data_IF_281599556700
#
_entry.id   IF_281599556700
#
_cell.length_a   1.000
_cell.length_b   1.000
_cell.length_c   1.000
_cell.angle_alpha   90.00
_cell.angle_beta   90.00
_cell.angle_gamma   90.00
#
_symmetry.space_group_name_H-M   'P 1'
#
loop_
_entity.id
_entity.type
_entity.pdbx_description
1 polymer ?
#
# COMPACT_ATOMS: atom_id res chain seq x y z
N UNK A 1 52.50 -6.45 -10.25
CA UNK A 1 51.82 -6.87 -10.83
C UNK A 1 50.32 -6.10 -9.76
N UNK A 2 50.32 -5.10 -10.72
CA UNK A 2 48.92 -3.46 -9.86
C UNK A 2 47.81 -4.04 -10.87
N UNK A 3 46.87 -4.95 -10.46
CA UNK A 3 45.42 -5.14 -11.15
C UNK A 3 44.56 -4.34 -10.19
N UNK A 4 44.51 -2.66 -10.25
CA UNK A 4 43.13 -2.16 -9.22
C UNK A 4 42.41 -1.24 -9.43
N UNK A 5 41.51 -0.89 -9.31
CA UNK A 5 40.52 -0.61 -8.73
C UNK A 5 39.82 0.72 -10.16
N UNK A 6 39.33 0.09 -11.58
CA UNK A 6 38.44 1.12 -12.56
C UNK A 6 36.71 0.46 -11.71
N UNK A 7 36.33 -0.67 -10.96
CA UNK A 7 35.37 -1.53 -11.20
C UNK A 7 34.45 -1.63 -10.46
N UNK A 8 35.10 -0.80 -9.31
CA UNK A 8 33.64 -0.40 -7.76
C UNK A 8 33.36 0.34 -7.76
N UNK A 9 33.87 1.92 -8.42
CA UNK A 9 32.49 2.89 -8.45
C UNK A 9 31.72 2.52 -9.79
N UNK A 10 31.85 2.22 -10.73
CA UNK A 10 31.13 1.33 -11.99
C UNK A 10 29.76 0.57 -11.08
N UNK A 11 30.24 -0.21 -10.33
CA UNK A 11 29.17 -1.22 -9.47
C UNK A 11 28.53 -0.93 -8.51
N UNK A 12 29.09 0.00 -8.02
CA UNK A 12 27.87 1.29 -6.98
C UNK A 12 27.06 2.09 -7.44
N UNK A 13 27.34 2.47 -8.70
CA UNK A 13 26.50 3.34 -9.66
C UNK A 13 25.57 2.32 -9.99
N UNK A 14 25.60 1.19 -10.55
CA UNK A 14 24.59 -0.02 -10.87
C UNK A 14 23.56 -0.44 -9.93
N UNK A 15 24.60 -0.90 -9.07
CA UNK A 15 23.59 -1.29 -7.57
C UNK A 15 22.54 0.58 -7.16
N UNK A 16 22.92 1.18 -7.11
CA UNK A 16 22.10 2.57 -6.65
C UNK A 16 20.81 2.33 -7.94
N UNK A 17 21.05 2.15 -8.87
CA UNK A 17 19.92 1.91 -10.13
C UNK A 17 19.16 0.94 -9.68
N UNK A 18 19.48 -0.06 -9.66
CA UNK A 18 18.97 -1.17 -9.18
C UNK A 18 18.34 -1.10 -8.18
N UNK A 19 18.60 -0.67 -7.23
CA UNK A 19 17.61 -0.55 -5.95
C UNK A 19 16.65 0.56 -5.97
N UNK A 20 17.36 1.61 -7.03
CA UNK A 20 15.59 2.56 -7.80
C UNK A 20 14.63 2.09 -8.06
N UNK A 21 14.60 1.10 -9.40
CA UNK A 21 14.19 0.32 -9.68
C UNK A 21 13.25 -0.67 -9.61
N UNK A 22 14.17 -1.77 -8.15
CA UNK A 22 13.22 -2.66 -7.52
C UNK A 22 12.25 -1.99 -6.40
N UNK A 23 12.69 -0.40 -6.09
CA UNK A 23 11.66 0.24 -5.73
C UNK A 23 10.35 0.94 -6.25
N UNK A 24 10.64 0.67 -7.77
CA UNK A 24 9.50 1.48 -8.45
C UNK A 24 8.67 0.17 -8.61
N UNK A 25 9.21 -0.72 -8.69
CA UNK A 25 8.50 -2.34 -9.01
C UNK A 25 7.04 -2.18 -8.73
N UNK A 26 6.97 -1.67 -7.04
CA UNK A 26 5.95 -2.26 -6.21
C UNK A 26 5.04 -1.65 -6.50
N UNK A 27 4.83 -0.27 -7.50
CA UNK A 27 4.01 0.86 -7.54
C UNK A 27 2.33 0.67 -8.54
N UNK A 28 3.26 -0.61 -9.67
CA UNK A 28 1.72 -0.91 -10.77
C UNK A 28 1.19 -1.87 -10.05
N UNK A 29 1.73 -2.76 -8.83
CA UNK A 29 0.24 -4.03 -8.46
C UNK A 29 -0.65 -3.48 -7.50
N UNK A 30 0.09 -1.79 -6.71
CA UNK A 30 -1.08 -1.16 -5.76
C UNK A 30 -2.08 -0.48 -6.38
N UNK A 31 -1.62 0.04 -7.70
CA UNK A 31 -2.10 0.90 -8.35
C UNK A 31 -3.52 -0.13 -9.07
N UNK A 32 -3.30 -1.60 -9.57
CA UNK A 32 -3.98 -2.42 -10.00
C UNK A 32 -5.35 -2.91 -8.66
N UNK A 33 -4.47 -3.63 -7.80
CA UNK A 33 -5.20 -3.72 -6.75
C UNK A 33 -6.25 -2.29 -6.12
N UNK A 34 -5.61 -1.38 -6.27
CA UNK A 34 -7.00 -0.10 -5.78
C UNK A 34 -7.83 0.47 -6.86
N UNK A 35 -7.86 0.04 -7.84
CA UNK A 35 -8.83 0.01 -8.84
C UNK A 35 -9.55 -1.20 -8.49
N UNK A 36 -9.29 -2.52 -8.70
CA UNK A 36 -10.36 -3.68 -8.47
C UNK A 36 -11.14 -3.39 -6.96
N UNK A 37 -10.59 -3.19 -5.82
CA UNK A 37 -10.86 -3.36 -4.50
C UNK A 37 -11.78 -1.94 -4.85
N UNK A 38 -11.21 -0.41 -5.61
CA UNK A 38 -12.62 0.52 -5.24
C UNK A 38 -14.02 0.17 -6.16
N UNK A 39 -13.51 -0.04 -7.44
CA UNK A 39 -14.92 -0.86 -8.26
C UNK A 39 -15.40 -1.97 -7.52
N UNK A 40 -15.12 -2.93 -7.10
CA UNK A 40 -15.64 -3.73 -6.11
C UNK A 40 -16.45 -4.22 -4.91
N UNK A 41 -15.77 -3.34 -3.93
CA UNK A 41 -16.50 -3.12 -2.56
C UNK A 41 -17.17 -2.00 -2.40
N UNK A 42 -17.03 -1.27 -3.07
CA UNK A 42 -17.84 0.30 -2.91
C UNK A 42 -17.14 0.86 -1.87
N UNK A 43 -17.93 2.42 -0.99
CA UNK A 43 -17.16 3.33 -0.33
C UNK A 43 -18.78 3.24 0.42
N UNK A 44 -18.38 3.17 1.69
CA UNK A 44 -18.74 3.28 3.19
C UNK A 44 -18.40 4.30 4.44
N UNK A 45 -18.76 6.06 3.89
CA UNK A 45 -17.93 6.67 4.98
C UNK A 45 -18.41 6.68 6.62
N UNK A 46 -19.81 5.82 6.63
CA UNK A 46 -20.16 5.36 8.35
C UNK A 46 -19.73 4.10 8.80
N UNK A 47 -18.95 3.98 9.69
CA UNK A 47 -18.65 2.72 10.14
C UNK A 47 -19.89 1.67 10.74
N UNK A 48 -19.71 0.66 10.03
CA UNK A 48 -20.49 -0.56 10.35
C UNK A 48 -20.31 -1.54 10.61
N UNK A 49 -21.02 -2.60 11.24
CA UNK A 49 -21.25 -3.89 11.50
C UNK A 49 -21.20 -4.83 10.37
N UNK A 50 -20.54 -5.69 9.93
CA UNK A 50 -20.75 -6.34 9.21
C UNK A 50 -21.45 -7.81 9.15
N UNK A 51 -21.51 -9.24 8.50
CA UNK A 51 -22.08 -10.14 8.58
C UNK A 51 -21.31 -10.67 9.69
N UNK A 52 -20.22 -10.71 9.84
CA UNK A 52 -19.43 -11.49 11.13
C UNK A 52 -19.39 -10.06 12.32
N UNK A 53 -20.34 -9.41 12.70
CA UNK A 53 -19.97 -8.93 13.98
C UNK A 53 -19.08 -8.08 14.24
N UNK A 54 -17.94 -8.01 13.21
CA UNK A 54 -16.57 -6.84 13.09
C UNK A 54 -16.89 -5.19 12.63
N UNK A 55 -16.67 -4.59 13.36
CA UNK A 55 -16.83 -3.29 13.00
C UNK A 55 -15.62 -2.81 11.52
N UNK A 56 -16.38 -2.06 10.84
CA UNK A 56 -15.68 -2.04 8.93
C UNK A 56 -15.97 -0.67 8.37
N UNK A 57 -15.14 -0.15 8.07
CA UNK A 57 -15.94 1.24 7.25
C UNK A 57 -14.48 1.28 5.87
N UNK A 58 -15.35 2.38 5.34
CA UNK A 58 -14.78 2.47 3.68
C UNK A 58 -14.25 1.41 2.60
N UNK A 59 -13.64 1.03 2.34
CA UNK A 59 -13.92 -0.14 1.25
C UNK A 59 -13.06 -1.08 1.70
N UNK A 60 -13.88 -1.79 3.33
CA UNK A 60 -13.78 -2.67 4.03
C UNK A 60 -12.36 -2.81 4.81
N UNK A 61 -11.85 -1.69 5.48
CA UNK A 61 -11.09 -1.45 6.69
C UNK A 61 -11.71 -2.01 7.91
N UNK A 62 -10.72 -3.33 8.79
CA UNK A 62 -11.64 -3.34 9.93
C UNK A 62 -9.93 -3.30 11.05
N UNK A 63 -10.40 -3.27 12.08
CA UNK A 63 -9.51 -2.92 13.04
C UNK A 63 -9.95 -2.48 14.43
N UNK A 64 -9.26 -1.96 15.14
CA UNK A 64 -9.11 -1.38 16.66
C UNK A 64 -9.10 0.41 16.67
N UNK A 65 -8.73 0.54 15.13
CA UNK A 65 -8.43 2.06 15.00
C UNK A 65 -9.48 2.90 14.32
N UNK A 66 -10.59 1.66 14.41
CA UNK A 66 -11.92 2.27 13.51
C UNK A 66 -12.94 3.22 14.93
N UNK A 67 -13.23 4.63 14.80
CA UNK A 67 -14.05 5.35 15.91
C UNK A 67 -15.19 5.06 15.17
N UNK A 68 -16.13 4.65 16.12
CA UNK A 68 -17.44 4.36 16.46
C UNK A 68 -18.10 6.00 15.89
N UNK A 69 -19.23 5.42 14.90
CA UNK A 69 -20.04 6.70 15.08
C UNK A 69 -19.32 7.83 13.83
N UNK A 70 -18.25 7.81 14.08
CA UNK A 70 -17.57 8.69 12.98
C UNK A 70 -17.73 8.80 11.49
N UNK A 71 -17.76 9.78 11.05
CA UNK A 71 -18.11 9.86 9.57
C UNK A 71 -16.44 10.44 8.93
N UNK A 72 -16.13 9.20 8.13
CA UNK A 72 -15.08 9.45 7.15
C UNK A 72 -14.49 10.16 5.99
N UNK A 73 -13.91 11.00 5.67
CA UNK A 73 -13.80 11.61 4.42
C UNK A 73 -13.19 10.77 3.71
N UNK A 74 -13.38 11.44 2.13
CA UNK A 74 -12.16 10.62 0.81
C UNK A 74 -10.70 10.36 1.08
N UNK A 75 -10.45 11.02 1.78
CA UNK A 75 -8.92 11.24 2.22
C UNK A 75 -8.46 10.25 3.23
N UNK A 76 -9.49 10.09 4.17
CA UNK A 76 -9.37 9.39 5.21
C UNK A 76 -9.42 7.50 4.66
N UNK A 77 -10.53 7.35 3.99
CA UNK A 77 -10.97 6.41 3.54
C UNK A 77 -9.75 6.01 2.10
N UNK A 78 -9.01 6.33 1.64
CA UNK A 78 -8.42 6.42 0.43
C UNK A 78 -6.93 6.12 1.37
N UNK A 79 -6.60 6.72 2.59
CA UNK A 79 -5.38 6.96 3.43
C UNK A 79 -5.12 4.92 4.05
N UNK A 80 -6.75 4.67 4.29
CA UNK A 80 -6.87 3.70 4.93
C UNK A 80 -6.49 2.13 4.10
N UNK A 81 -7.13 2.78 2.52
CA UNK A 81 -7.08 1.90 1.63
C UNK A 81 -5.55 1.55 1.50
N UNK A 82 -4.64 2.60 1.43
CA UNK A 82 -3.22 2.48 0.89
C UNK A 82 -2.70 1.31 2.40
N UNK A 83 -2.82 1.90 3.33
CA UNK A 83 -2.38 1.27 4.24
C UNK A 83 -2.68 -0.30 4.13
N UNK A 84 -3.68 -0.76 4.30
CA UNK A 84 -4.19 -2.48 4.34
C UNK A 84 -3.56 -2.89 2.49
N UNK A 85 -3.49 -2.00 1.56
CA UNK A 85 -2.54 -2.71 0.00
C UNK A 85 -1.44 -2.62 0.30
N UNK A 86 -0.54 -1.65 1.49
CA UNK A 86 0.74 -1.90 1.56
C UNK A 86 1.09 -3.14 2.87
N UNK A 87 0.25 -3.48 4.20
CA UNK A 87 0.37 -4.85 4.48
C UNK A 87 -0.20 -5.83 4.03
N UNK A 88 -0.71 -6.13 2.48
CA UNK A 88 -1.21 -7.16 2.05
C UNK A 88 0.23 -7.40 0.93
N UNK A 89 0.84 -6.54 0.53
CA UNK A 89 1.42 -6.30 -0.79
C UNK A 89 2.89 -6.88 0.25
N UNK A 90 3.24 -6.46 1.64
CA UNK A 90 4.51 -6.37 2.42
C UNK A 90 4.64 -7.93 2.40
N UNK A 91 5.79 -8.41 1.83
CA UNK A 91 5.34 -10.27 1.84
C UNK A 91 7.14 -10.15 1.53
#
# INVERSE_FOLDING_TARGET
MGGGNRNTNSKRGIMKILKKILMAMGGSAVLLASTMVTYFEGLRHKPYKDGGDVLTVCYGHTGKAIIPGKHYTDEECQALLERDLKAAMAI
#
